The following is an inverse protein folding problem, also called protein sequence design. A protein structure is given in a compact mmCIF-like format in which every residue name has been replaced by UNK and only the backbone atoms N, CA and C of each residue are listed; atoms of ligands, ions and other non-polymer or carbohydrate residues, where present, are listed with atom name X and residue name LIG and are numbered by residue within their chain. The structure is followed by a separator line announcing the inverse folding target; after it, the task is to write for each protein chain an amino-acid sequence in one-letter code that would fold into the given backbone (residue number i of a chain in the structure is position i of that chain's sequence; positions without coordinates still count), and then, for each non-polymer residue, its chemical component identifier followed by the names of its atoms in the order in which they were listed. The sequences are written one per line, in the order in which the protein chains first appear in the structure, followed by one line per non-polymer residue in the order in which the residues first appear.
data_IF_000434664884
#
_entry.id   IF_000434664884
#
_cell.length_a   1.000
_cell.length_b   1.000
_cell.length_c   1.000
_cell.angle_alpha   90.00
_cell.angle_beta   90.00
_cell.angle_gamma   90.00
#
_symmetry.space_group_name_H-M   'P 1'
#
loop_
_entity.id
_entity.type
_entity.pdbx_description
1 polymer ?
#
# COMPACT_ATOMS: atom_id res chain seq x y z
N UNK A 1 -18.83 -1.31 -5.25
CA UNK A 1 -17.78 -0.78 -5.31
C UNK A 1 -17.48 0.38 -6.12
N UNK A 2 -17.26 1.69 -5.78
CA UNK A 2 -16.85 2.61 -7.18
C UNK A 2 -15.71 2.31 -7.34
N UNK A 3 -16.18 2.15 -8.94
CA UNK A 3 -15.07 2.12 -10.08
C UNK A 3 -14.14 3.31 -11.07
N UNK A 4 -12.83 3.39 -10.51
CA UNK A 4 -12.08 4.15 -11.25
C UNK A 4 -12.16 4.66 -12.67
N UNK A 5 -12.39 6.04 -13.00
CA UNK A 5 -13.10 6.66 -14.11
C UNK A 5 -12.21 6.87 -15.20
N UNK A 6 -12.45 7.38 -16.36
CA UNK A 6 -11.23 8.23 -17.02
C UNK A 6 -10.94 9.16 -16.38
N UNK A 7 -11.32 9.85 -15.38
CA UNK A 7 -11.56 11.46 -14.88
C UNK A 7 -10.89 10.92 -13.97
N UNK A 8 -10.99 10.34 -13.09
CA UNK A 8 -9.97 9.87 -12.24
C UNK A 8 -8.64 9.67 -12.28
N UNK A 9 -8.31 8.85 -13.36
CA UNK A 9 -7.09 8.46 -14.01
C UNK A 9 -6.58 10.03 -14.89
N UNK A 10 -7.13 10.83 -15.70
CA UNK A 10 -7.34 11.77 -15.81
C UNK A 10 -6.04 12.61 -14.92
N UNK A 11 -6.85 12.54 -13.61
CA UNK A 11 -6.76 13.74 -12.82
C UNK A 11 -5.38 13.31 -12.26
N UNK A 12 -4.50 12.00 -12.16
CA UNK A 12 -3.81 11.47 -11.62
C UNK A 12 -2.72 11.53 -12.65
N UNK A 13 -2.89 11.75 -13.91
CA UNK A 13 -1.88 11.52 -15.01
C UNK A 13 -1.72 13.13 -14.88
N UNK A 14 -2.39 14.06 -15.11
CA UNK A 14 -2.24 15.25 -14.81
C UNK A 14 -1.55 15.75 -13.54
N UNK A 15 -1.57 15.15 -12.64
CA UNK A 15 -0.69 15.15 -11.37
C UNK A 15 0.92 15.17 -11.48
N UNK A 16 0.89 14.18 -12.38
CA UNK A 16 2.21 13.46 -12.70
C UNK A 16 2.67 14.48 -13.52
N UNK A 17 2.09 14.69 -14.69
CA UNK A 17 3.08 15.51 -15.22
C UNK A 17 3.21 16.77 -15.29
N UNK A 18 2.84 17.53 -14.03
CA UNK A 18 3.01 19.06 -13.73
C UNK A 18 3.83 18.45 -12.60
N UNK A 19 4.36 18.10 -12.33
CA UNK A 19 5.63 18.16 -11.61
C UNK A 19 6.90 17.26 -12.10
N UNK A 20 8.45 17.57 -11.52
CA UNK A 20 9.11 17.43 -11.79
C UNK A 20 9.98 16.27 -11.09
N UNK A 21 9.90 15.73 -9.98
CA UNK A 21 9.94 15.52 -8.77
C UNK A 21 8.74 14.81 -7.82
N UNK A 22 8.91 13.68 -7.26
CA UNK A 22 8.21 12.88 -6.41
C UNK A 22 8.57 12.29 -4.95
N UNK A 23 7.77 12.95 -3.56
CA UNK A 23 8.05 12.22 -2.85
C UNK A 23 7.04 11.16 -2.72
N UNK A 24 7.10 10.00 -2.29
CA UNK A 24 5.98 8.61 -3.00
C UNK A 24 6.06 8.09 -1.05
N UNK A 25 4.82 8.16 -0.02
CA UNK A 25 4.81 8.30 1.35
C UNK A 25 3.54 7.26 1.50
N UNK A 26 3.77 6.45 2.50
CA UNK A 26 2.26 5.83 3.32
C UNK A 26 2.49 5.53 4.55
N UNK A 27 1.85 5.05 5.27
CA UNK A 27 1.78 5.58 7.25
C UNK A 27 2.55 5.15 7.56
N UNK A 28 2.84 5.10 8.75
CA UNK A 28 4.19 4.32 9.55
C UNK A 28 3.83 3.27 10.16
N UNK A 29 5.05 2.39 10.71
CA UNK A 29 4.47 1.24 10.68
C UNK A 29 4.38 0.10 9.75
N UNK A 30 4.88 0.65 8.28
CA UNK A 30 4.00 -0.31 7.22
C UNK A 30 3.79 -1.73 7.34
N UNK A 31 2.42 -2.04 6.28
CA UNK A 31 2.57 -3.43 6.37
C UNK A 31 2.51 -3.35 4.42
N UNK A 32 2.31 -5.05 4.29
CA UNK A 32 2.60 -5.12 2.71
C UNK A 32 1.76 -4.51 1.66
N UNK A 33 0.22 -3.69 2.02
CA UNK A 33 -0.68 -3.17 1.27
C UNK A 33 0.43 -1.77 0.60
N UNK A 34 0.89 -1.27 2.25
CA UNK A 34 1.34 0.03 2.41
C UNK A 34 2.76 0.29 1.06
N UNK A 35 3.65 -0.81 1.81
CA UNK A 35 4.37 -0.82 0.77
C UNK A 35 4.53 -1.27 -0.74
N UNK A 36 3.65 -2.48 -0.67
CA UNK A 36 3.35 -3.00 -2.43
C UNK A 36 2.73 -1.42 -3.68
N UNK A 37 1.86 -0.53 -2.60
CA UNK A 37 1.14 0.69 -3.04
C UNK A 37 2.54 1.68 -3.44
N UNK A 38 3.16 1.91 -2.77
CA UNK A 38 4.54 2.83 -2.78
C UNK A 38 4.94 2.36 -4.09
N UNK A 39 5.69 0.73 -3.88
CA UNK A 39 6.67 0.27 -5.14
C UNK A 39 5.90 0.33 -6.45
N UNK A 40 4.49 0.39 -6.47
CA UNK A 40 3.77 -0.01 -7.48
C UNK A 40 3.62 1.63 -8.35
N UNK A 41 3.86 2.93 -7.05
CA UNK A 41 3.72 4.13 -7.93
C UNK A 41 5.01 4.35 -8.61
N UNK A 42 6.13 3.96 -7.33
CA UNK A 42 7.38 4.23 -8.24
C UNK A 42 7.21 3.78 -9.78
N UNK A 43 6.92 2.53 -9.85
CA UNK A 43 6.99 1.91 -11.11
C UNK A 43 5.97 2.77 -12.07
N UNK A 44 5.23 3.28 -11.44
CA UNK A 44 4.21 4.35 -12.80
C UNK A 44 5.30 5.53 -13.15
N UNK A 45 5.87 6.32 -12.11
CA UNK A 45 6.46 7.50 -11.89
C UNK A 45 7.72 7.14 -13.28
N UNK A 46 8.57 5.69 -12.82
CA UNK A 46 9.51 5.40 -13.92
C UNK A 46 9.05 5.26 -15.18
N UNK A 47 7.98 4.75 -15.31
CA UNK A 47 7.35 5.04 -16.90
C UNK A 47 6.92 6.56 -17.34
N UNK A 48 6.66 7.37 -16.52
CA UNK A 48 6.90 9.23 -16.86
C UNK A 48 8.24 9.50 -16.94
N UNK A 49 9.48 9.42 -16.61
CA UNK A 49 10.65 9.21 -16.32
C UNK A 49 10.52 10.37 -15.34
N UNK A 50 10.01 9.97 -14.17
CA UNK A 50 10.01 10.72 -13.26
C UNK A 50 11.00 10.33 -11.91
N UNK A 51 11.86 11.28 -11.67
CA UNK A 51 12.61 11.03 -10.41
C UNK A 51 11.86 11.44 -8.69
N UNK A 52 12.13 9.90 -8.03
CA UNK A 52 11.44 10.03 -6.74
C UNK A 52 12.02 9.67 -5.66
N UNK A 53 11.43 9.74 -4.74
CA UNK A 53 12.35 9.60 -3.41
C UNK A 53 11.17 8.72 -2.60
N UNK A 54 11.17 7.55 -1.82
CA UNK A 54 10.13 6.70 -0.99
C UNK A 54 10.48 7.08 0.03
N UNK A 55 9.56 7.46 0.79
CA UNK A 55 9.71 7.82 1.90
C UNK A 55 8.50 7.02 3.09
N UNK A 56 9.49 6.58 4.20
CA UNK A 56 8.99 5.88 5.16
C UNK A 56 9.50 6.56 6.80
N UNK A 57 9.04 6.47 7.85
CA UNK A 57 8.75 6.99 8.88
C UNK A 57 9.50 5.59 10.03
N UNK A 58 8.71 3.78 8.51
CA UNK A 58 9.22 2.80 9.99
C UNK A 58 8.53 2.84 11.07
N UNK A 59 8.78 2.23 12.07
CA UNK A 59 9.46 0.87 11.49
C UNK A 59 8.87 -0.29 11.16
N UNK A 60 9.98 -0.88 10.32
CA UNK A 60 9.82 -1.85 9.50
C UNK A 60 9.78 -3.46 10.50
N UNK A 61 8.63 -3.96 10.84
CA UNK A 61 8.27 -4.57 12.10
C UNK A 61 8.03 -6.39 11.35
N UNK A 62 7.13 -6.10 10.16
CA UNK A 62 6.73 -7.36 9.88
C UNK A 62 8.05 -7.95 8.88
N UNK A 63 8.66 -9.39 8.81
CA UNK A 63 9.44 -10.23 8.41
C UNK A 63 9.12 -10.10 6.96
N UNK A 64 7.96 -10.10 6.58
CA UNK A 64 7.70 -10.05 4.92
C UNK A 64 7.92 -8.81 4.15
N UNK A 65 8.16 -7.97 4.74
CA UNK A 65 8.67 -6.56 4.70
C UNK A 65 9.73 -5.84 4.52
N UNK A 66 10.65 -6.37 4.99
CA UNK A 66 11.83 -6.17 5.75
C UNK A 66 12.68 -5.76 4.32
N UNK A 67 12.57 -6.91 3.26
CA UNK A 67 13.73 -6.84 2.30
C UNK A 67 13.42 -5.78 0.90
N UNK A 68 12.48 -4.49 1.79
CA UNK A 68 12.18 -3.83 0.98
C UNK A 68 12.36 -2.52 1.75
N UNK A 69 12.86 -2.45 3.24
CA UNK A 69 13.31 -1.36 3.98
C UNK A 69 14.30 -0.05 3.21
N UNK A 70 15.26 -0.86 2.72
CA UNK A 70 16.93 0.02 2.19
C UNK A 70 16.34 0.90 0.66
N UNK A 71 14.88 0.88 0.11
CA UNK A 71 14.17 1.07 -0.48
C UNK A 71 13.35 2.90 0.08
N UNK A 72 13.69 2.92 1.52
CA UNK A 72 12.87 4.01 1.90
C UNK A 72 13.91 4.96 2.52
N UNK A 73 13.36 6.03 2.31
CA UNK A 73 14.08 6.83 3.68
C UNK A 73 13.21 7.39 4.88
N UNK A 74 13.43 7.63 5.84
CA UNK A 74 12.68 8.52 6.89
C UNK A 74 13.58 10.11 6.71
N UNK A 75 13.78 10.49 5.99
CA UNK A 75 14.06 11.98 5.41
C UNK A 75 14.01 12.57 4.52
N UNK A 76 13.75 13.69 3.91
CA UNK A 76 13.27 14.18 2.58
C UNK A 76 14.68 14.46 1.85
N UNK A 77 15.10 14.83 0.74
CA UNK A 77 16.38 15.05 0.36
C UNK A 77 16.31 16.29 -0.55
N UNK A 78 16.23 17.38 0.15
CA UNK A 78 15.72 18.48 -1.20
C UNK A 78 17.32 18.95 -1.25
N UNK A 79 17.62 19.42 -2.77
CA UNK A 79 18.52 19.96 -3.28
C UNK A 79 18.56 21.37 -3.22
N UNK A 80 17.29 21.99 -3.77
CA UNK A 80 17.09 23.36 -3.39
C UNK A 80 15.81 24.02 -3.52
N UNK A 81 15.01 25.11 -2.87
CA UNK A 81 14.35 25.98 -2.60
C UNK A 81 13.47 25.98 -3.62
N UNK A 82 13.53 25.62 -5.14
CA UNK A 82 13.18 26.09 -6.32
C UNK A 82 12.64 24.96 -7.02
N UNK A 83 13.48 23.52 -6.70
CA UNK A 83 12.51 21.76 -6.50
C UNK A 83 11.08 21.74 -5.82
N UNK A 84 11.25 22.35 -4.63
CA UNK A 84 10.09 22.06 -4.08
C UNK A 84 8.89 22.74 -4.56
N UNK A 85 8.58 24.04 -5.68
CA UNK A 85 7.56 24.31 -5.90
C UNK A 85 6.94 23.37 -7.22
N UNK A 86 8.05 22.29 -7.43
CA UNK A 86 7.58 21.54 -8.62
C UNK A 86 7.82 20.07 -8.31
N UNK A 87 7.62 20.28 -6.93
CA UNK A 87 7.33 18.80 -6.21
C UNK A 87 6.32 18.30 -6.00
N UNK A 88 5.95 17.05 -6.28
CA UNK A 88 4.58 16.45 -5.85
C UNK A 88 4.62 15.11 -4.51
N UNK A 89 3.86 15.57 -3.72
CA UNK A 89 3.72 14.32 -3.10
C UNK A 89 2.63 13.42 -3.25
N UNK A 90 2.83 11.99 -3.43
CA UNK A 90 2.14 10.94 -3.61
C UNK A 90 2.00 10.37 -2.23
N UNK A 91 0.62 9.96 -1.80
CA UNK A 91 0.24 9.26 -0.43
C UNK A 91 -0.60 8.10 -1.20
N UNK A 92 -0.12 7.26 -0.54
CA UNK A 92 -0.75 5.92 -0.56
C UNK A 92 -1.37 5.10 0.68
N UNK A 93 -2.43 4.76 1.00
CA UNK A 93 -2.61 3.46 1.51
C UNK A 93 -2.60 4.47 3.14
N UNK A 94 -3.04 5.68 3.33
CA UNK A 94 -3.15 6.59 4.38
C UNK A 94 -3.91 8.42 4.21
N UNK A 95 -5.16 8.44 4.30
CA UNK A 95 -5.33 9.81 4.03
C UNK A 95 -5.40 10.91 5.11
N UNK A 96 -4.38 10.76 5.33
CA UNK A 96 -3.78 11.80 6.83
C UNK A 96 -2.53 11.91 7.27
N UNK A 97 -2.27 13.16 6.79
CA UNK A 97 -0.57 13.15 7.04
C UNK A 97 0.04 13.06 8.54
N UNK A 98 -1.04 12.84 9.71
CA UNK A 98 -0.01 12.65 10.56
C UNK A 98 0.00 11.48 10.70
N UNK A 99 -0.58 10.18 10.17
CA UNK A 99 -0.27 8.92 9.61
C UNK A 99 0.76 8.38 9.65
N UNK A 100 1.41 9.64 8.56
CA UNK A 100 3.09 9.35 8.04
C UNK A 100 4.13 9.23 8.73
N UNK A 101 3.64 9.45 10.16
CA UNK A 101 4.32 9.68 11.19
C UNK A 101 5.60 10.64 11.21
N UNK A 102 6.52 10.36 11.38
CA UNK A 102 7.65 11.73 11.96
C UNK A 102 9.47 10.87 10.76
N UNK A 103 8.80 11.70 9.87
CA UNK A 103 9.73 12.24 8.60
C UNK A 103 10.80 13.19 8.82
N UNK A 104 11.80 13.12 8.54
CA UNK A 104 12.93 14.50 8.82
C UNK A 104 12.23 15.30 7.43
N UNK A 105 11.94 16.26 7.54
CA UNK A 105 11.58 17.27 6.45
C UNK A 105 10.15 17.83 6.69
N UNK A 106 10.02 19.04 5.45
CA UNK A 106 8.55 19.55 5.55
C UNK A 106 8.01 19.47 4.51
N UNK A 107 6.89 18.13 4.78
CA UNK A 107 5.91 17.74 3.85
C UNK A 107 4.82 18.79 3.80
N UNK A 108 4.72 19.60 4.48
CA UNK A 108 3.38 20.31 4.84
C UNK A 108 3.36 21.59 3.26
N UNK A 109 2.50 21.66 3.09
CA UNK A 109 2.14 23.15 1.29
C UNK A 109 2.62 22.15 0.42
N UNK A 110 3.06 20.76 0.24
CA UNK A 110 3.77 20.20 -1.48
C UNK A 110 2.23 20.11 -2.12
N UNK A 111 1.96 20.03 -3.35
CA UNK A 111 0.93 19.87 -3.90
C UNK A 111 0.84 18.20 -4.11
N UNK A 112 0.19 17.74 -3.26
CA UNK A 112 -0.63 15.87 -2.94
C UNK A 112 -1.58 15.51 -3.91
N UNK A 113 -1.38 14.23 -4.05
CA UNK A 113 -2.35 13.41 -4.54
C UNK A 113 -2.35 12.43 -3.56
N UNK A 114 -3.84 11.68 -2.87
CA UNK A 114 -4.54 10.54 -2.31
C UNK A 114 -4.65 9.83 -3.10
N UNK A 115 -4.56 8.63 -2.71
CA UNK A 115 -4.32 7.21 -3.10
C UNK A 115 -5.01 6.02 -1.98
N UNK A 116 -6.42 6.21 -1.35
CA UNK A 116 -6.83 5.11 -0.32
C UNK A 116 -7.95 4.62 0.18
N UNK A 117 -7.91 3.67 0.97
CA UNK A 117 -8.99 2.72 0.93
C UNK A 117 -9.92 2.48 2.29
N UNK A 118 -8.79 3.56 3.13
CA UNK A 118 -9.43 3.82 4.56
C UNK A 118 -10.99 4.19 4.76
N UNK A 119 -11.76 3.36 5.30
CA UNK A 119 -13.33 4.54 5.51
C UNK A 119 -12.84 5.55 6.62
N UNK A 120 -11.78 5.68 7.31
CA UNK A 120 -11.61 6.98 8.30
C UNK A 120 -11.08 8.16 7.27
N UNK A 121 -10.73 7.83 6.08
CA UNK A 121 -9.95 8.85 5.42
C UNK A 121 -10.99 9.93 4.83
N UNK A 122 -10.60 11.34 5.05
CA UNK A 122 -11.77 12.19 4.17
C UNK A 122 -10.76 13.14 3.26
N UNK A 123 -11.18 13.18 2.30
CA UNK A 123 -10.90 14.09 1.39
C UNK A 123 -10.17 15.50 1.88
N UNK A 124 -9.11 15.82 1.82
CA UNK A 124 -8.55 17.08 2.90
C UNK A 124 -9.14 18.25 1.82
N UNK A 125 -9.45 19.48 1.83
CA UNK A 125 -9.91 20.67 1.41
C UNK A 125 -8.35 21.10 0.58
N UNK A 126 -8.46 21.42 -0.53
CA UNK A 126 -7.30 21.53 -1.48
C UNK A 126 -6.17 20.62 -1.93
N UNK A 127 -6.55 19.01 -0.97
CA UNK A 127 -5.75 18.16 -1.79
C UNK A 127 -6.47 17.07 -2.64
N UNK A 128 -5.82 16.72 -4.24
CA UNK A 128 -6.29 15.97 -4.97
C UNK A 128 -6.20 14.30 -4.26
N UNK A 129 -7.83 13.87 -4.71
CA UNK A 129 -7.36 12.51 -3.75
C UNK A 129 -8.33 11.23 -4.95
N UNK A 130 -7.98 10.30 -4.46
CA UNK A 130 -9.04 9.40 -4.97
C UNK A 130 -8.55 8.15 -3.78
N UNK A 131 -10.02 8.41 -2.47
CA UNK A 131 -10.83 7.48 -1.56
C UNK A 131 -11.85 6.77 -1.94
N UNK A 132 -11.63 5.16 -1.91
CA UNK A 132 -12.60 4.38 -2.08
C UNK A 132 -12.42 3.54 -1.04
N UNK A 133 -13.46 3.62 -0.25
CA UNK A 133 -13.94 2.54 1.33
C UNK A 133 -14.34 0.83 1.55
N UNK A 134 -14.84 1.07 -0.28
CA UNK A 134 -14.99 -0.40 -0.50
C UNK A 134 -13.87 -0.84 -1.17
N UNK A 135 -12.98 -0.27 -1.70
CA UNK A 135 -11.66 -1.31 -2.19
C UNK A 135 -11.32 -2.28 -1.20
N UNK A 136 -10.78 -3.73 -0.98
CA UNK A 136 -10.15 -4.80 -0.45
C UNK A 136 -8.64 -3.92 -0.23
N UNK A 137 -8.28 -2.89 -0.75
CA UNK A 137 -6.88 -2.85 -0.60
C UNK A 137 -6.26 -1.82 -1.68
N UNK A 138 -5.23 -0.79 -0.98
CA UNK A 138 -4.79 0.07 -1.43
C UNK A 138 -4.33 -0.06 -3.12
N UNK A 139 -3.98 -1.24 -2.81
CA UNK A 139 -2.74 -2.04 -3.77
C UNK A 139 -3.37 -2.41 -5.12
N UNK A 140 -4.68 -2.62 -5.01
CA UNK A 140 -5.79 -2.90 -5.84
C UNK A 140 -6.29 -1.85 -6.12
N UNK A 141 -6.27 -0.43 -5.40
CA UNK A 141 -6.71 0.48 -6.37
C UNK A 141 -5.16 0.64 -7.45
N UNK A 142 -4.12 0.91 -6.93
CA UNK A 142 -2.81 1.29 -7.86
C UNK A 142 -2.87 0.42 -8.98
N UNK A 143 -3.57 -0.78 -8.58
CA UNK A 143 -3.35 -1.76 -10.04
C UNK A 143 -4.47 -0.99 -10.88
N UNK A 144 -5.86 -1.04 -10.77
CA UNK A 144 -6.00 -0.50 -11.59
C UNK A 144 -6.01 0.87 -12.36
N UNK A 145 -5.14 1.93 -11.50
CA UNK A 145 -4.76 3.16 -11.94
C UNK A 145 -3.30 2.85 -13.50
N UNK A 146 -2.57 1.74 -12.69
CA UNK A 146 -1.27 1.17 -13.75
C UNK A 146 -2.17 0.55 -14.62
N UNK A 147 -2.89 -0.06 -15.01
CA UNK A 147 -3.67 -1.33 -16.17
C UNK A 147 -4.02 0.21 -16.90
N UNK A 148 -4.74 1.42 -16.35
CA UNK A 148 -5.17 2.37 -17.37
C UNK A 148 -4.28 3.52 -17.89
N UNK A 149 -3.25 3.63 -16.83
CA UNK A 149 -2.17 4.79 -17.59
C UNK A 149 -1.41 4.09 -18.11
N UNK A 150 -1.03 2.80 -18.07
CA UNK A 150 0.47 1.94 -18.81
C UNK A 150 -0.31 1.25 -19.36
N UNK A 151 -0.85 0.54 -19.23
CA UNK A 151 -1.47 -1.04 -19.48
C UNK A 151 -1.15 -2.02 -18.98
N UNK A 152 -0.37 -2.52 -19.58
CA UNK A 152 0.76 -4.15 -18.98
C UNK A 152 1.53 -3.82 -17.79
N UNK A 153 1.24 -4.74 -16.68
CA UNK A 153 2.12 -4.74 -15.81
C UNK A 153 3.44 -5.60 -15.80
N UNK A 154 4.45 -5.43 -15.59
CA UNK A 154 5.78 -5.98 -15.29
C UNK A 154 5.23 -7.35 -14.33
N UNK A 155 6.25 -8.11 -14.46
CA UNK A 155 6.01 -9.45 -14.17
C UNK A 155 6.40 -9.02 -12.29
N UNK A 156 7.39 -8.54 -12.05
CA UNK A 156 7.94 -7.97 -10.77
C UNK A 156 6.77 -6.77 -10.11
N UNK A 157 6.46 -5.99 -10.79
CA UNK A 157 4.92 -5.23 -9.76
C UNK A 157 3.73 -5.81 -10.20
N UNK A 158 3.57 -6.70 -10.65
CA UNK A 158 2.38 -7.95 -10.85
C UNK A 158 2.50 -8.91 -9.58
N UNK A 159 3.58 -9.26 -9.20
CA UNK A 159 3.68 -9.96 -7.68
C UNK A 159 4.18 -8.88 -6.55
N UNK A 160 4.33 -7.89 -6.34
CA UNK A 160 4.18 -7.15 -5.38
C UNK A 160 3.14 -6.69 -5.31
N UNK A 161 2.33 -6.15 -6.48
CA UNK A 161 0.77 -5.65 -6.16
C UNK A 161 -0.02 -6.73 -5.23
N UNK A 162 -0.16 -8.14 -6.05
CA UNK A 162 -0.44 -9.20 -5.55
C UNK A 162 -0.58 -9.42 -4.21
N UNK A 163 0.89 -9.55 -3.54
CA UNK A 163 1.29 -9.17 -2.59
C UNK A 163 0.80 -8.48 -1.01
N UNK A 164 0.48 -7.14 -1.86
CA UNK A 164 -0.30 -5.89 -1.29
C UNK A 164 -2.01 -6.81 -0.88
N UNK A 165 -2.61 -6.60 -2.11
CA UNK A 165 -3.72 -7.12 -2.29
C UNK A 165 -3.99 -8.30 -1.08
N UNK A 166 -2.67 -9.57 -0.93
CA UNK A 166 -2.89 -10.71 -0.17
C UNK A 166 -3.02 -10.65 1.14
N UNK A 167 -2.38 -9.49 1.58
CA UNK A 167 -1.70 -9.05 2.86
C UNK A 167 -2.87 -8.29 3.16
N UNK A 168 -3.33 -7.54 3.28
CA UNK A 168 -4.70 -6.63 3.37
C UNK A 168 -6.13 -7.92 3.61
N UNK A 169 -6.26 -8.33 2.33
CA UNK A 169 -7.49 -9.30 2.38
C UNK A 169 -7.27 -10.58 3.22
N UNK A 170 -6.31 -10.65 3.95
CA UNK A 170 -5.60 -12.21 4.50
C UNK A 170 -5.53 -13.07 3.67
N UNK A 171 -4.98 -13.03 2.69
CA UNK A 171 -5.32 -13.81 1.46
C UNK A 171 -6.70 -14.15 0.85
N UNK A 172 -7.30 -13.24 0.77
CA UNK A 172 -8.84 -13.14 0.52
C UNK A 172 -9.95 -13.96 1.28
N UNK A 173 -9.53 -13.85 2.76
CA UNK A 173 -10.51 -14.61 3.74
C UNK A 173 -11.05 -13.54 4.09
N UNK A 174 -10.98 -12.48 3.59
CA UNK A 174 -11.78 -11.25 4.57
C UNK A 174 -12.88 -10.35 3.15
N UNK A 175 -12.70 -10.85 2.17
CA UNK A 175 -13.58 -10.56 0.79
C UNK A 175 -14.92 -11.35 0.97
N UNK A 176 -16.02 -10.09 0.86
CA UNK A 176 -17.14 -10.23 0.66
C UNK A 176 -17.85 -11.13 -0.47
N UNK A 177 -19.31 -11.83 -0.57
CA UNK A 177 -20.09 -12.36 -1.77
C UNK A 177 -19.97 -11.36 -2.81
N UNK A 178 -19.92 -9.97 -2.88
CA UNK A 178 -19.58 -9.09 -3.98
C UNK A 178 -18.25 -8.18 -4.41
N UNK A 179 -17.47 -9.34 -4.09
CA UNK A 179 -16.04 -9.26 -4.42
C UNK A 179 -15.44 -9.89 -6.11
N UNK A 180 -16.24 -9.98 -6.43
CA UNK A 180 -15.56 -10.65 -7.96
C UNK A 180 -15.00 -9.61 -8.91
N UNK A 181 -15.45 -8.63 -9.21
CA UNK A 181 -13.96 -7.62 -9.86
C UNK A 181 -12.47 -7.70 -8.80
N UNK A 182 -12.46 -7.84 -7.51
CA UNK A 182 -11.31 -8.32 -6.61
C UNK A 182 -10.49 -9.44 -7.57
N UNK A 183 -11.21 -10.56 -7.92
CA UNK A 183 -10.45 -11.59 -8.25
C UNK A 183 -10.50 -11.30 -9.68
N UNK A 184 -11.18 -10.57 -10.03
CA UNK A 184 -10.78 -10.32 -12.28
C UNK A 184 -9.49 -9.81 -12.06
N UNK A 185 -9.48 -8.53 -10.96
CA UNK A 185 -8.14 -8.29 -10.88
C UNK A 185 -6.60 -8.91 -10.73
N UNK A 186 -7.27 -9.79 -9.62
CA UNK A 186 -6.48 -10.51 -9.11
C UNK A 186 -5.89 -11.79 -10.71
N UNK A 187 -6.74 -12.17 -11.08
CA UNK A 187 -6.62 -13.27 -12.05
C UNK A 187 -5.74 -12.37 -13.12
N UNK A 188 -5.71 -11.39 -13.39
CA UNK A 188 -4.51 -10.43 -14.37
C UNK A 188 -3.59 -10.42 -14.05
N UNK A 189 -3.11 -10.15 -12.17
CA UNK A 189 -1.88 -10.28 -11.87
C UNK A 189 -1.08 -11.55 -12.13
N UNK A 190 -2.22 -12.85 -11.70
CA UNK A 190 -1.44 -13.54 -12.17
C UNK A 190 -0.94 -14.16 -13.74
N UNK A 191 -1.82 -13.69 -14.88
CA UNK A 191 -1.55 -13.71 -15.99
C UNK A 191 -0.02 -13.11 -16.40
N UNK A 192 -0.24 -11.82 -15.43
CA UNK A 192 1.27 -10.92 -15.87
C UNK A 192 2.37 -11.64 -15.01
N UNK A 193 2.20 -12.94 -14.07
CA UNK A 193 3.15 -13.49 -13.76
C UNK A 193 3.89 -13.61 -11.91
N UNK A 194 2.48 -13.03 -11.31
CA UNK A 194 2.04 -12.76 -9.62
C UNK A 194 2.25 -14.59 -9.69
N UNK A 195 2.93 -15.22 -8.39
CA UNK A 195 2.53 -16.35 -8.42
C UNK A 195 2.24 -16.60 -6.71
N UNK A 196 0.54 -17.17 -7.28
CA UNK A 196 0.39 -17.43 -5.30
C UNK A 196 0.42 -18.29 -4.50
N UNK A 197 1.35 -19.26 -4.63
CA UNK A 197 1.98 -19.96 -3.70
C UNK A 197 3.35 -19.35 -3.68
N UNK A 198 4.45 -18.81 -3.98
CA UNK A 198 5.33 -18.14 -3.58
C UNK A 198 5.10 -16.53 -2.50
N UNK A 199 3.85 -16.02 -3.11
CA UNK A 199 3.13 -15.08 -2.52
C UNK A 199 2.39 -15.94 -0.69
N UNK A 200 2.24 -16.88 -0.78
CA UNK A 200 1.45 -17.37 0.66
C UNK A 200 2.91 -17.60 1.04
N UNK A 201 3.70 -18.02 0.78
CA UNK A 201 4.92 -18.55 1.55
C UNK A 201 5.35 -17.54 2.08
N UNK A 202 5.83 -16.14 1.00
CA UNK A 202 6.30 -15.15 1.70
C UNK A 202 5.46 -14.35 3.08
N UNK A 203 4.01 -14.57 3.63
CA UNK A 203 3.29 -14.12 3.92
C UNK A 203 3.59 -14.78 5.33
N UNK A 204 3.04 -16.34 5.36
CA UNK A 204 3.14 -17.46 6.02
C UNK A 204 4.25 -17.50 6.82
N UNK A 205 4.72 -18.15 5.85
CA UNK A 205 6.66 -19.06 5.91
C UNK A 205 7.39 -17.62 7.13
N UNK A 206 8.35 -18.32 7.58
CA UNK A 206 9.29 -17.43 8.25
C UNK A 206 8.89 -16.85 9.49
N UNK A 207 7.66 -17.54 10.51
CA UNK A 207 7.56 -17.53 11.96
C UNK A 207 8.42 -18.63 12.31
N UNK A 208 9.29 -18.29 13.06
CA UNK A 208 10.23 -18.74 14.10
C UNK A 208 9.68 -19.79 15.12
N UNK A 209 10.33 -21.00 15.35
CA UNK A 209 9.67 -22.15 15.64
C UNK A 209 9.12 -21.52 17.71
N UNK A 210 10.07 -20.82 18.33
CA UNK A 210 9.68 -20.06 19.45
C UNK A 210 8.27 -19.80 19.31
N UNK A 211 8.24 -18.91 18.46
CA UNK A 211 6.26 -18.22 18.42
C UNK A 211 5.37 -19.27 17.73
N UNK A 212 5.69 -20.67 17.36
CA UNK A 212 5.27 -21.27 16.75
C UNK A 212 4.75 -22.43 18.46
N UNK A 213 5.68 -22.27 18.85
CA UNK A 213 5.52 -23.05 20.71
C UNK A 213 4.76 -22.33 21.51
N UNK A 214 4.93 -21.12 21.28
CA UNK A 214 4.24 -19.96 22.23
C UNK A 214 3.13 -20.33 22.06
N UNK A 215 2.67 -19.76 20.88
CA UNK A 215 1.09 -20.08 20.54
C UNK A 215 0.30 -21.17 20.68
N UNK A 216 1.46 -22.48 20.76
CA UNK A 216 0.80 -23.82 21.29
C UNK A 216 0.74 -23.90 23.25
N UNK A 217 1.22 -23.16 23.73
CA UNK A 217 1.34 -23.36 25.06
C UNK A 217 0.10 -22.15 25.21
N UNK A 218 -0.32 -21.07 24.86
CA UNK A 218 -1.09 -20.52 24.75
C UNK A 218 -2.77 -20.79 24.53
N UNK A 219 -2.47 -22.02 23.85
CA UNK A 219 -3.95 -22.70 22.73
C UNK A 219 -4.04 -23.70 24.18
N UNK A 220 -3.27 -24.19 24.92
CA UNK A 220 -3.30 -25.23 26.12
C UNK A 220 -3.50 -24.49 27.52
N UNK A 221 -3.30 -23.25 27.54
CA UNK A 221 -3.62 -22.67 28.42
C UNK A 221 -5.34 -21.63 28.33
N UNK A 222 -5.61 -21.86 27.18
CA UNK A 222 -7.01 -21.21 27.10
C UNK A 222 -8.29 -21.80 27.23
N UNK A 223 -8.86 -20.94 28.55
CA UNK A 223 -9.86 -20.98 28.91
C UNK A 223 -11.35 -20.12 28.44
N UNK A 224 -12.38 -21.46 28.44
CA UNK A 224 -13.69 -20.68 27.89
C UNK A 224 -14.71 -20.11 28.76
N UNK A 225 -15.40 -18.85 28.46
CA UNK A 225 -16.01 -18.56 29.36
C UNK A 225 -17.31 -18.00 28.43
N UNK A 226 -18.28 -17.65 29.24
CA UNK A 226 -19.92 -16.61 28.71
C UNK A 226 -20.25 -17.79 27.48
N UNK A 227 -20.35 -19.51 27.72
CA UNK A 227 -20.42 -20.42 27.19
C UNK A 227 -19.59 -20.77 25.35
N UNK A 228 -18.08 -20.10 25.66
CA UNK A 228 -17.62 -20.24 24.88
C UNK A 228 -17.45 -18.77 23.76
N UNK A 229 -18.24 -17.94 23.96
CA UNK A 229 -17.99 -16.21 23.52
C UNK A 229 -16.80 -15.58 23.78
N UNK A 230 -16.34 -15.77 24.84
CA UNK A 230 -14.69 -15.29 25.56
C UNK A 230 -13.90 -16.33 26.14
N UNK A 231 -12.72 -16.30 25.07
CA UNK A 231 -11.29 -17.11 25.74
C UNK A 231 -11.00 -16.45 25.92
N UNK A 232 -9.95 -16.38 27.04
CA UNK A 232 -8.80 -15.92 27.67
C UNK A 232 -7.68 -16.88 27.90
N UNK A 233 -6.16 -16.35 27.38
CA UNK A 233 -5.47 -16.98 27.75
C UNK A 233 -4.45 -16.29 28.55
N UNK A 234 -3.03 -16.90 29.64
CA UNK A 234 -2.37 -16.70 30.06
C UNK A 234 -0.97 -16.49 30.70
#
# INVERSE_FOLDING_TARGET
MKQITSQDVSEFKTFIESHDFFFVAGHKEPDGDCIASCLAVASILDNFSKPYQLLSAGPFKRNEIVKWKDRFSDSMIFQDSQERAKTGLIIVDCGELFRLGEIDGDLKGLDSFIIDHHKTSSAIEGVKSYINPLAPACSYLIQIFYEMIIGDIPKNIAEILFFGICTDTGFFRFLAEDSAPVFEAVSRLVSYGANPKITYNQINNGKPYSTRKLLGVLLQKAERYLEGRLVITY
#
